data_IF_533974377062
#
_entry.id   IF_533974377062
#
_cell.length_a   1.000
_cell.length_b   1.000
_cell.length_c   1.000
_cell.angle_alpha   90.00
_cell.angle_beta   90.00
_cell.angle_gamma   90.00
#
_symmetry.space_group_name_H-M   'P 1'
#
loop_
_entity.id
_entity.type
_entity.pdbx_description
1 polymer ?
#
# COMPACT_ATOMS: atom_id res chain seq x y z
N UNK A 1 43.52 23.19 9.51
CA UNK A 1 42.05 22.66 9.00
C UNK A 1 41.34 23.27 8.29
N UNK A 2 41.27 23.90 7.29
CA UNK A 2 40.63 24.52 6.20
C UNK A 2 40.71 23.66 4.95
N UNK A 3 41.87 23.40 4.77
CA UNK A 3 42.25 22.36 3.17
C UNK A 3 40.60 20.92 3.37
N UNK A 4 40.60 20.24 4.42
CA UNK A 4 39.87 19.11 4.74
C UNK A 4 38.41 20.15 4.45
N UNK A 5 37.86 20.88 5.17
CA UNK A 5 36.23 21.28 4.70
C UNK A 5 36.34 21.81 3.08
N UNK A 6 37.05 22.61 2.33
CA UNK A 6 36.93 22.12 0.85
C UNK A 6 37.26 20.83 0.74
N UNK A 7 37.71 20.07 0.44
CA UNK A 7 37.63 18.51 0.17
C UNK A 7 36.68 18.38 0.38
N UNK A 8 35.64 18.10 1.93
CA UNK A 8 34.48 16.95 1.97
C UNK A 8 33.55 18.30 1.40
N UNK A 9 33.46 19.36 1.50
CA UNK A 9 32.46 20.56 -0.20
C UNK A 9 32.67 19.78 -1.36
N UNK A 10 33.42 19.59 -1.61
CA UNK A 10 33.85 18.96 -3.49
C UNK A 10 33.26 17.50 -3.27
N UNK A 11 33.11 16.40 -2.23
CA UNK A 11 33.04 15.63 -2.88
C UNK A 11 31.52 15.26 -2.58
N UNK A 12 31.12 16.30 -1.71
CA UNK A 12 29.31 16.45 -1.37
C UNK A 12 28.70 16.90 -2.82
N UNK A 13 29.43 17.54 -3.23
CA UNK A 13 28.69 18.46 -4.47
C UNK A 13 28.57 17.95 -5.64
N UNK A 14 29.96 16.74 -6.32
CA UNK A 14 30.36 15.60 -6.70
C UNK A 14 28.88 14.85 -6.76
N UNK A 15 28.78 14.38 -5.28
CA UNK A 15 28.31 13.12 -4.74
C UNK A 15 26.35 13.81 -5.19
N UNK A 16 25.99 14.97 -4.97
CA UNK A 16 25.07 15.50 -4.91
C UNK A 16 24.76 14.81 -6.73
N UNK A 17 25.60 15.69 -7.54
CA UNK A 17 25.34 15.83 -9.07
C UNK A 17 25.09 14.24 -9.55
N UNK A 18 25.65 13.54 -8.86
CA UNK A 18 25.84 12.14 -10.00
C UNK A 18 24.66 11.11 -9.48
N UNK A 19 24.26 11.27 -8.23
CA UNK A 19 23.18 10.84 -7.58
C UNK A 19 21.59 10.71 -8.36
N UNK A 20 20.88 11.56 -9.12
CA UNK A 20 20.20 11.76 -10.26
C UNK A 20 20.34 10.68 -11.44
N UNK A 21 21.86 10.62 -11.67
CA UNK A 21 22.17 9.57 -12.94
C UNK A 21 22.06 8.09 -12.71
N UNK A 22 22.66 7.68 -11.03
CA UNK A 22 22.22 6.63 -10.41
C UNK A 22 21.50 6.13 -10.38
N UNK A 23 20.09 6.64 -9.88
CA UNK A 23 18.51 6.53 -9.77
C UNK A 23 18.46 6.05 -11.45
N UNK A 24 18.14 6.90 -12.59
CA UNK A 24 17.95 6.66 -13.49
C UNK A 24 18.79 5.24 -14.43
N UNK A 25 19.80 5.47 -14.11
CA UNK A 25 20.10 3.46 -14.60
C UNK A 25 19.33 2.54 -14.10
N UNK A 26 18.49 2.47 -13.12
CA UNK A 26 17.42 1.32 -12.42
C UNK A 26 15.88 1.88 -13.04
N UNK A 27 15.88 2.89 -13.99
CA UNK A 27 14.46 2.94 -14.27
C UNK A 27 13.73 2.26 -15.14
N UNK A 28 12.59 1.70 -15.12
CA UNK A 28 11.61 1.21 -15.82
C UNK A 28 11.93 2.02 -17.44
N UNK A 29 11.77 3.14 -17.36
CA UNK A 29 11.68 3.71 -18.10
C UNK A 29 13.29 4.69 -18.60
N UNK A 30 13.77 4.92 -19.98
CA UNK A 30 14.92 5.33 -20.28
C UNK A 30 14.35 6.68 -21.27
N UNK A 31 14.73 7.83 -21.46
CA UNK A 31 14.77 8.79 -22.17
C UNK A 31 15.21 8.34 -23.32
N UNK A 32 13.96 8.14 -24.29
CA UNK A 32 14.80 7.75 -26.26
C UNK A 32 15.06 8.64 -26.35
N UNK A 33 15.93 8.54 -27.65
CA UNK A 33 16.33 9.74 -28.45
C UNK A 33 15.70 10.04 -29.62
N UNK A 34 15.54 11.40 -29.86
CA UNK A 34 14.11 11.77 -31.06
C UNK A 34 12.98 12.00 -30.11
N UNK A 35 11.79 11.87 -31.83
CA UNK A 35 10.55 12.21 -30.97
C UNK A 35 9.66 11.35 -29.95
N UNK A 36 10.32 10.00 -29.93
CA UNK A 36 9.90 8.86 -29.03
C UNK A 36 9.53 9.33 -27.98
N UNK A 37 10.64 9.92 -26.56
CA UNK A 37 10.12 10.41 -25.83
C UNK A 37 10.68 9.45 -24.85
N UNK A 38 10.61 8.48 -24.82
CA UNK A 38 10.74 7.37 -23.88
C UNK A 38 10.51 5.58 -24.11
N UNK A 39 11.67 4.94 -23.86
CA UNK A 39 11.54 3.48 -23.62
C UNK A 39 11.38 2.49 -22.68
N UNK A 40 10.80 1.46 -22.53
CA UNK A 40 10.31 0.90 -21.74
C UNK A 40 11.43 -0.56 -21.64
N UNK A 41 11.74 -0.53 -20.57
CA UNK A 41 12.85 -1.57 -19.75
C UNK A 41 12.41 -3.09 -18.70
N UNK A 42 12.07 -3.78 -19.47
CA UNK A 42 11.05 -4.54 -18.58
C UNK A 42 11.90 -5.31 -17.10
N UNK A 43 13.40 -5.52 -17.76
CA UNK A 43 14.33 -6.34 -17.03
C UNK A 43 14.99 -5.43 -15.70
N UNK A 44 14.79 -4.27 -15.99
CA UNK A 44 15.10 -3.29 -14.56
C UNK A 44 13.55 -3.65 -13.60
N UNK A 45 13.19 -4.47 -13.68
CA UNK A 45 11.47 -4.51 -12.75
C UNK A 45 12.65 -5.49 -11.50
N UNK A 46 13.32 -5.18 -10.78
CA UNK A 46 13.91 -5.47 -9.83
C UNK A 46 13.10 -6.40 -8.70
N UNK A 47 11.80 -5.40 -8.45
CA UNK A 47 11.22 -6.03 -7.62
C UNK A 47 9.47 -6.20 -7.85
N UNK A 48 8.60 -6.84 -8.11
CA UNK A 48 7.30 -6.82 -8.26
C UNK A 48 6.40 -8.02 -8.19
N UNK A 49 5.54 -7.92 -7.53
CA UNK A 49 4.61 -9.36 -7.88
C UNK A 49 4.27 -9.53 -9.36
N UNK A 50 4.10 -10.86 -9.99
CA UNK A 50 4.03 -11.44 -11.03
C UNK A 50 2.62 -10.77 -11.40
N UNK A 51 2.40 -10.69 -12.86
CA UNK A 51 0.72 -10.34 -13.17
C UNK A 51 -0.26 -11.95 -12.44
N UNK A 52 0.23 -12.71 -12.24
CA UNK A 52 -0.60 -13.85 -11.71
C UNK A 52 -1.16 -13.40 -9.97
N UNK A 53 -0.07 -13.20 -9.83
CA UNK A 53 0.17 -12.60 -8.40
C UNK A 53 -0.95 -11.75 -7.70
N UNK A 54 -0.28 -10.87 -8.60
CA UNK A 54 -1.70 -9.13 -8.53
C UNK A 54 -2.80 -9.41 -8.91
N UNK A 55 -3.62 -10.56 -9.86
CA UNK A 55 -5.03 -10.79 -10.42
C UNK A 55 -5.54 -11.62 -9.08
N UNK A 56 -4.58 -12.47 -8.52
CA UNK A 56 -4.78 -13.24 -7.21
C UNK A 56 -5.61 -12.40 -5.90
N UNK A 57 -4.31 -11.93 -5.72
CA UNK A 57 -4.88 -10.68 -4.89
C UNK A 57 -6.03 -9.57 -5.11
N UNK A 58 -6.13 -9.08 -6.59
CA UNK A 58 -7.30 -8.49 -6.87
C UNK A 58 -8.60 -9.33 -6.55
N UNK A 59 -8.73 -10.62 -7.16
CA UNK A 59 -9.81 -11.38 -6.71
C UNK A 59 -9.91 -11.33 -5.05
N UNK A 60 -8.69 -11.84 -4.13
CA UNK A 60 -9.38 -11.51 -2.56
C UNK A 60 -9.97 -10.20 -2.34
N UNK A 61 -9.28 -9.24 -3.26
CA UNK A 61 -9.90 -8.09 -2.53
C UNK A 61 -11.12 -7.69 -3.03
N UNK A 62 -11.77 -8.19 -3.93
CA UNK A 62 -12.90 -8.38 -4.01
C UNK A 62 -13.97 -8.91 -3.61
N UNK A 63 -13.35 -10.39 -3.47
CA UNK A 63 -14.22 -11.20 -2.25
C UNK A 63 -14.61 -10.77 -1.00
N UNK A 64 -12.91 -10.50 -0.67
CA UNK A 64 -13.51 -9.77 1.21
C UNK A 64 -14.58 -8.44 0.80
N UNK A 65 -14.15 -7.35 -0.34
CA UNK A 65 -15.05 -6.25 -0.17
C UNK A 65 -13.86 -5.55 -0.06
N UNK A 66 -12.42 -5.23 0.60
CA UNK A 66 -11.98 -4.44 0.95
C UNK A 66 -11.45 -3.39 -0.24
N UNK A 67 -11.43 -3.70 -1.43
CA UNK A 67 -11.35 -2.87 -3.04
C UNK A 67 -12.78 -2.18 -3.02
N UNK A 68 -13.51 -2.36 -2.53
CA UNK A 68 -14.52 -1.71 -2.59
C UNK A 68 -14.25 -0.66 -1.74
N UNK A 69 -14.20 -0.62 -0.28
CA UNK A 69 -13.77 0.35 0.62
C UNK A 69 -12.74 1.23 0.38
N UNK A 70 -11.42 0.41 -0.18
CA UNK A 70 -10.44 1.45 -0.67
C UNK A 70 -10.84 2.71 -1.69
N UNK A 71 -11.55 2.39 -2.78
CA UNK A 71 -12.36 3.22 -3.95
C UNK A 71 -13.35 3.93 -3.40
N UNK A 72 -13.53 4.00 -1.98
CA UNK A 72 -14.54 4.81 -1.34
C UNK A 72 -13.48 6.19 -0.61
N UNK A 73 -12.12 5.62 -0.35
CA UNK A 73 -11.59 5.97 1.10
C UNK A 73 -12.39 5.85 2.21
N UNK A 74 -13.19 4.48 2.73
CA UNK A 74 -13.52 4.35 3.91
C UNK A 74 -12.37 3.53 4.12
N UNK A 75 -12.27 3.42 5.46
CA UNK A 75 -11.66 2.65 6.85
C UNK A 75 -11.62 1.27 6.25
N UNK A 76 -10.41 0.86 6.21
CA UNK A 76 -10.20 -0.56 6.05
C UNK A 76 -10.70 -1.85 7.16
N UNK A 77 -11.44 -2.96 7.61
CA UNK A 77 -11.79 -3.58 8.74
C UNK A 77 -9.92 -3.91 9.05
N UNK A 78 -9.76 -4.03 10.81
CA UNK A 78 -8.82 -4.72 10.70
C UNK A 78 -9.13 -6.20 10.60
N UNK A 79 -8.02 -6.99 9.95
CA UNK A 79 -7.99 -8.54 9.71
C UNK A 79 -8.50 -8.73 11.40
N UNK A 80 -9.75 -9.97 10.97
CA UNK A 80 -9.82 -10.82 11.85
C UNK A 80 -8.86 -11.94 12.24
N UNK A 81 -8.36 -12.26 13.41
CA UNK A 81 -6.94 -12.73 14.03
C UNK A 81 -7.91 -14.17 14.51
N UNK A 82 -9.12 -13.94 14.23
CA UNK A 82 -9.96 -15.07 15.26
C UNK A 82 -10.55 -15.81 14.17
N UNK A 83 -11.13 -17.16 14.42
CA UNK A 83 -12.31 -18.03 14.16
C UNK A 83 -13.41 -17.39 13.68
N UNK A 84 -13.78 -16.54 13.09
CA UNK A 84 -15.21 -15.68 12.79
C UNK A 84 -16.47 -16.24 13.34
N UNK A 85 -17.44 -15.58 13.91
CA UNK A 85 -18.40 -15.95 14.23
C UNK A 85 -19.24 -16.49 12.89
N UNK A 86 -20.14 -17.46 13.26
CA UNK A 86 -21.50 -18.29 12.60
C UNK A 86 -22.72 -17.38 12.51
N UNK A 87 -23.25 -17.24 11.34
CA UNK A 87 -24.89 -16.24 11.66
C UNK A 87 -25.61 -16.97 12.67
N UNK A 88 -25.63 -17.90 12.71
CA UNK A 88 -26.23 -18.68 14.36
C UNK A 88 -25.75 -18.35 15.81
N UNK A 89 -24.42 -18.04 16.04
CA UNK A 89 -23.85 -17.77 16.70
C UNK A 89 -24.12 -16.51 16.88
N UNK A 90 -23.84 -15.51 16.02
CA UNK A 90 -24.26 -14.30 16.36
C UNK A 90 -26.24 -14.01 16.59
N UNK A 91 -26.79 -14.68 15.93
CA UNK A 91 -28.13 -14.92 16.25
C UNK A 91 -28.40 -14.99 17.41
N UNK A 92 -27.82 -16.27 18.43
CA UNK A 92 -28.36 -16.21 19.82
C UNK A 92 -27.32 -15.47 20.74
N UNK A 93 -26.18 -15.22 20.26
CA UNK A 93 -25.80 -13.52 20.96
C UNK A 93 -26.80 -12.58 20.80
N UNK A 94 -27.37 -12.11 20.18
CA UNK A 94 -28.17 -10.61 19.88
C UNK A 94 -29.66 -11.51 20.29
N UNK A 95 -30.08 -12.26 20.97
CA UNK A 95 -31.13 -12.53 21.14
C UNK A 95 -31.20 -13.27 22.59
N UNK A 96 -30.27 -13.55 23.15
CA UNK A 96 -29.83 -13.71 24.96
C UNK A 96 -28.77 -12.11 25.14
N UNK A 97 -28.93 -11.11 24.47
CA UNK A 97 -28.24 -9.93 25.12
C UNK A 97 -29.18 -9.52 25.98
N UNK A 98 -28.56 -8.68 26.99
CA UNK A 98 -29.79 -8.08 28.23
C UNK A 98 -29.89 -6.51 27.75
N UNK A 99 -31.12 -6.67 28.33
CA UNK A 99 -32.00 -4.92 27.77
C UNK A 99 -30.79 -4.13 28.54
N UNK A 100 -30.17 -4.04 29.02
CA UNK A 100 -29.09 -2.93 29.18
C UNK A 100 -27.47 -2.89 28.13
N UNK A 101 -27.25 -4.00 27.81
CA UNK A 101 -26.28 -4.50 26.37
C UNK A 101 -26.82 -4.01 25.30
N UNK A 102 -28.35 -3.64 25.25
CA UNK A 102 -29.07 -3.98 23.91
C UNK A 102 -29.28 -2.10 23.70
N UNK A 103 -29.53 -1.77 24.99
CA UNK A 103 -29.44 0.04 24.69
C UNK A 103 -27.80 0.65 24.55
N UNK A 104 -27.15 0.50 25.15
CA UNK A 104 -25.75 0.36 25.21
C UNK A 104 -25.44 0.35 23.71
N UNK A 105 -25.96 -0.79 22.98
CA UNK A 105 -25.44 -0.92 21.64
C UNK A 105 -26.15 -0.22 20.59
N UNK A 106 -27.66 0.35 20.97
CA UNK A 106 -28.33 1.17 20.00
C UNK A 106 -28.03 3.00 19.90
N UNK A 107 -27.75 3.29 21.48
CA UNK A 107 -27.24 3.99 21.74
C UNK A 107 -25.54 4.63 20.89
N UNK A 108 -24.38 3.32 20.62
CA UNK A 108 -23.02 3.52 20.44
C UNK A 108 -23.39 3.57 18.62
N UNK A 109 -24.46 3.51 18.12
CA UNK A 109 -24.55 3.05 16.77
C UNK A 109 -25.98 4.31 16.16
N UNK A 110 -26.62 5.38 16.77
CA UNK A 110 -26.92 6.04 16.60
C UNK A 110 -26.46 7.78 16.95
N UNK A 111 -25.88 7.62 15.33
CA UNK A 111 -24.86 8.65 15.13
C UNK A 111 -25.35 10.00 15.19
#
# INVERSE_FOLDING_TARGET
MSSFKFAFATVAVITAIALPGLSQATSLYHAAGGEAGFTYHPDHAKNGKTRAEVLTELDAARKDGTLALMQRNAPLPVKSTGPGKTRQEVINEMRNESPEARRARLESTAG
#
